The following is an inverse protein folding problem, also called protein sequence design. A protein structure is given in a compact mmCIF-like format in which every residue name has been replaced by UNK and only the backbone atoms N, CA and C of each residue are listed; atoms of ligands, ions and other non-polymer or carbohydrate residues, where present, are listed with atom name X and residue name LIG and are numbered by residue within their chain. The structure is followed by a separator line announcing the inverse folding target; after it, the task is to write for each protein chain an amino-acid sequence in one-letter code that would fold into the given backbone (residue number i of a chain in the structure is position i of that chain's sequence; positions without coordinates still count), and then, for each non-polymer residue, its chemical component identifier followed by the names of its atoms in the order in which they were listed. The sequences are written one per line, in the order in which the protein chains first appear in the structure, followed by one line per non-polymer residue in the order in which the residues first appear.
data_IF_373204396972
#
_entry.id   IF_373204396972
#
_cell.length_a   1.000
_cell.length_b   1.000
_cell.length_c   1.000
_cell.angle_alpha   90.00
_cell.angle_beta   90.00
_cell.angle_gamma   90.00
#
_symmetry.space_group_name_H-M   'P 1'
#
loop_
_entity.id
_entity.type
_entity.pdbx_description
1 polymer ?
#
# COMPACT_ATOMS: atom_id res chain seq x y z
N UNK A 1 -1.72 8.12 11.35
CA UNK A 1 -1.29 9.58 10.37
C UNK A 1 0.29 9.51 10.36
N UNK A 2 0.39 8.93 8.67
CA UNK A 2 1.80 8.67 8.37
C UNK A 2 2.07 10.00 7.61
N UNK A 3 1.84 10.51 6.79
CA UNK A 3 2.80 11.40 5.43
C UNK A 3 3.80 11.73 6.12
N UNK A 4 4.78 10.97 6.41
CA UNK A 4 6.12 11.08 7.34
C UNK A 4 6.73 9.63 6.22
N UNK A 5 7.97 9.86 6.67
CA UNK A 5 9.26 8.81 7.08
C UNK A 5 8.71 7.64 8.29
N UNK A 6 8.73 6.63 8.22
CA UNK A 6 8.77 5.44 9.23
C UNK A 6 10.15 5.18 9.89
N UNK A 7 9.97 5.28 11.60
CA UNK A 7 11.19 4.99 11.91
C UNK A 7 11.26 3.82 12.91
N UNK A 8 12.49 3.62 13.58
CA UNK A 8 12.78 2.23 14.34
C UNK A 8 11.93 2.14 15.62
N UNK A 9 11.16 3.36 16.15
CA UNK A 9 10.35 3.35 17.30
C UNK A 9 8.97 3.30 16.94
N UNK A 10 8.93 3.53 15.35
CA UNK A 10 7.42 2.93 14.37
C UNK A 10 7.11 1.13 14.60
N UNK A 11 8.53 1.24 13.82
CA UNK A 11 8.95 -0.46 14.22
C UNK A 11 8.55 -0.98 15.37
N UNK A 12 8.89 -0.80 16.37
CA UNK A 12 9.09 -1.25 17.89
C UNK A 12 7.54 -1.10 18.55
N UNK A 13 6.66 -0.15 17.69
CA UNK A 13 5.10 -0.18 17.98
C UNK A 13 4.34 -1.03 17.33
N UNK A 14 4.69 -1.47 16.02
CA UNK A 14 4.07 -2.19 15.40
C UNK A 14 4.28 -3.46 15.50
N UNK A 15 5.54 -4.12 16.08
CA UNK A 15 5.81 -5.20 16.41
C UNK A 15 4.69 -5.71 17.29
N UNK A 16 4.55 -4.85 18.60
CA UNK A 16 3.97 -5.17 19.56
C UNK A 16 2.36 -5.35 18.75
N UNK A 17 1.80 -4.56 17.81
CA UNK A 17 0.75 -4.70 17.44
C UNK A 17 0.78 -6.10 16.40
N UNK A 18 1.50 -6.71 15.84
CA UNK A 18 1.54 -7.65 15.36
C UNK A 18 1.49 -9.34 16.23
N UNK A 19 2.29 -9.13 17.41
CA UNK A 19 2.11 -9.97 18.75
C UNK A 19 0.92 -9.65 19.23
N UNK A 20 0.57 -8.26 19.69
CA UNK A 20 -0.62 -8.48 20.29
C UNK A 20 -2.33 -9.04 19.46
N UNK A 21 -2.08 -8.80 18.63
CA UNK A 21 -3.26 -9.23 17.39
C UNK A 21 -2.65 -10.33 17.05
N UNK A 22 -1.60 -11.27 16.94
CA UNK A 22 -1.20 -12.25 16.69
C UNK A 22 -1.64 -12.77 14.70
N UNK A 23 -0.86 -11.36 14.45
CA UNK A 23 -1.21 -11.62 13.28
C UNK A 23 -0.12 -13.26 12.53
N UNK A 24 0.56 -13.10 12.93
CA UNK A 24 2.17 -13.99 12.39
C UNK A 24 1.04 -15.43 12.63
N UNK A 25 0.48 -15.78 14.00
CA UNK A 25 -0.87 -16.97 13.15
C UNK A 25 -1.47 -17.37 12.76
N UNK A 26 -2.14 -16.19 12.39
CA UNK A 26 -3.39 -16.15 11.99
C UNK A 26 -3.36 -16.34 10.31
N UNK A 27 -2.22 -15.59 9.95
CA UNK A 27 -2.07 -15.34 8.87
C UNK A 27 -0.45 -16.03 8.21
N UNK A 28 -1.03 -16.82 6.50
CA UNK A 28 0.29 -17.45 6.10
C UNK A 28 1.69 -16.40 5.81
N UNK A 29 2.50 -17.18 5.60
CA UNK A 29 3.83 -16.49 5.43
C UNK A 29 4.54 -15.63 6.36
N UNK A 30 4.49 -16.70 7.58
CA UNK A 30 5.68 -16.31 8.99
C UNK A 30 6.71 -15.13 8.33
N UNK A 31 7.74 -16.40 7.54
CA UNK A 31 8.54 -16.20 7.11
C UNK A 31 9.09 -14.28 6.50
N UNK A 32 8.27 -13.83 6.20
CA UNK A 32 7.79 -12.62 5.74
C UNK A 32 8.30 -11.49 6.88
N UNK A 33 7.15 -12.08 8.22
CA UNK A 33 7.14 -11.22 9.08
C UNK A 33 8.42 -11.45 10.30
N UNK A 34 9.49 -12.41 10.14
CA UNK A 34 10.18 -12.48 10.65
C UNK A 34 11.46 -11.79 10.06
N UNK A 35 11.69 -11.84 8.41
CA UNK A 35 12.80 -11.62 7.70
C UNK A 35 13.09 -10.25 7.34
N UNK A 36 11.90 -9.15 7.22
CA UNK A 36 11.68 -8.40 6.39
C UNK A 36 10.88 -7.01 7.56
N UNK A 37 11.49 -7.03 8.23
CA UNK A 37 11.05 -5.39 9.03
C UNK A 37 10.35 -4.49 8.64
N UNK A 38 10.73 -4.27 7.21
CA UNK A 38 10.53 -2.83 6.52
C UNK A 38 8.83 -3.25 5.92
N UNK A 39 8.46 -4.78 5.70
CA UNK A 39 7.06 -5.47 5.18
C UNK A 39 6.20 -5.05 6.59
N UNK A 40 6.67 -4.99 7.52
CA UNK A 40 5.92 -5.21 9.05
C UNK A 40 5.53 -2.93 9.02
N UNK A 41 6.30 -2.46 8.64
CA UNK A 41 6.43 -1.01 8.51
C UNK A 41 5.31 -0.90 7.95
N UNK A 42 5.35 -0.90 6.68
CA UNK A 42 4.43 -0.75 5.38
C UNK A 42 2.89 -1.69 5.86
N UNK A 43 2.98 -2.48 6.00
CA UNK A 43 1.47 -3.52 6.44
C UNK A 43 0.52 -2.90 7.19
N UNK A 44 1.36 -2.51 8.37
CA UNK A 44 0.95 -2.14 10.27
C UNK A 44 0.29 -0.67 9.69
N UNK A 45 1.05 0.25 8.82
CA UNK A 45 0.77 1.59 8.49
C UNK A 45 -0.01 1.87 7.75
N UNK A 46 -0.78 0.75 6.81
CA UNK A 46 -2.11 0.68 5.75
C UNK A 46 -2.70 0.34 6.45
N UNK A 47 -2.71 -0.85 7.82
CA UNK A 47 -3.61 -1.44 8.50
C UNK A 47 -4.14 -0.61 9.41
N UNK A 48 -3.72 0.49 9.88
CA UNK A 48 -4.01 1.59 10.66
C UNK A 48 -4.71 2.84 10.19
N UNK A 49 -4.55 3.05 9.05
CA UNK A 49 -5.11 4.35 8.30
C UNK A 49 -6.42 3.67 8.27
N UNK A 50 -6.24 2.00 7.22
CA UNK A 50 -7.93 1.52 6.67
C UNK A 50 -8.71 1.30 8.16
N UNK A 51 -8.51 1.39 9.16
CA UNK A 51 -9.02 1.15 10.63
C UNK A 51 -9.32 2.50 11.24
N UNK A 52 -8.67 3.36 11.24
CA UNK A 52 -8.72 4.95 11.06
C UNK A 52 -10.34 5.41 10.23
N UNK A 53 -10.99 4.54 9.01
CA UNK A 53 -11.48 5.38 8.42
C UNK A 53 -12.53 4.52 8.84
N UNK A 54 -13.11 3.91 9.51
CA UNK A 54 -14.25 3.33 10.53
C UNK A 54 -15.28 2.69 8.84
N UNK A 55 -16.03 2.00 9.54
CA UNK A 55 -17.03 1.29 8.57
C UNK A 55 -16.96 0.00 8.29
N UNK A 56 -17.53 -0.62 7.93
CA UNK A 56 -17.81 -1.80 7.25
C UNK A 56 -17.98 -2.25 6.17
N UNK A 57 -17.36 -3.42 5.01
CA UNK A 57 -17.62 -3.73 3.80
C UNK A 57 -16.93 -2.74 3.09
N UNK A 58 -16.00 -2.40 3.01
CA UNK A 58 -15.32 -1.24 2.24
C UNK A 58 -14.84 -2.35 1.25
N UNK A 59 -14.69 -1.40 -0.44
CA UNK A 59 -14.50 -2.39 -1.32
C UNK A 59 -13.01 -1.82 -1.64
N UNK A 60 -12.17 -2.65 -0.95
CA UNK A 60 -10.07 -2.67 -0.91
C UNK A 60 -9.84 -3.21 -2.43
N UNK A 61 -8.90 -2.47 -3.30
CA UNK A 61 -8.30 -2.90 -4.33
C UNK A 61 -6.52 -3.38 -3.63
N UNK A 62 -5.77 -3.88 -3.47
CA UNK A 62 -4.49 -4.19 -3.17
C UNK A 62 -3.81 -4.46 -4.63
N UNK A 63 -2.68 -3.49 -4.99
CA UNK A 63 -2.36 -3.18 -6.11
C UNK A 63 -0.76 -3.86 -6.18
N UNK A 64 -0.59 -5.33 -6.52
CA UNK A 64 0.16 -6.23 -6.48
C UNK A 64 0.94 -6.63 -5.11
N UNK A 65 -0.30 -7.66 -4.75
CA UNK A 65 0.04 -8.34 -3.68
C UNK A 65 0.98 -9.08 -2.64
N UNK A 66 1.52 -9.24 -3.77
CA UNK A 66 2.27 -10.26 -3.53
C UNK A 66 2.24 -11.75 -2.74
N UNK A 67 3.15 -11.99 -1.60
CA UNK A 67 2.84 -12.92 -0.62
C UNK A 67 1.36 -12.61 -0.32
N UNK A 68 0.29 -11.68 -0.19
CA UNK A 68 -1.17 -11.85 0.27
C UNK A 68 -1.27 -11.37 1.53
N UNK A 69 -0.57 -11.76 2.36
CA UNK A 69 -0.89 -11.47 4.29
C UNK A 69 -1.74 -10.19 4.15
N UNK A 70 -1.37 -9.15 3.71
CA UNK A 70 -1.95 -8.21 4.02
C UNK A 70 -3.39 -8.12 3.17
N UNK A 71 -3.80 -8.51 2.31
CA UNK A 71 -5.15 -8.86 1.43
C UNK A 71 -6.42 -9.23 2.60
N UNK A 72 -5.58 -10.94 3.32
CA UNK A 72 -6.13 -11.20 3.90
C UNK A 72 -6.51 -10.66 5.39
N UNK A 73 -5.60 -10.02 6.28
CA UNK A 73 -5.91 -9.36 7.52
C UNK A 73 -6.46 -8.47 7.03
N UNK A 74 -6.47 -7.64 6.24
CA UNK A 74 -7.99 -6.60 5.66
C UNK A 74 -9.25 -7.32 5.43
N UNK A 75 -9.22 -8.26 4.88
CA UNK A 75 -10.50 -9.24 5.02
C UNK A 75 -10.99 -9.43 5.67
N UNK A 76 -10.27 -10.03 7.15
CA UNK A 76 -10.72 -10.09 7.75
C UNK A 76 -11.02 -9.35 9.39
N UNK A 77 -11.09 -8.06 8.50
CA UNK A 77 -11.29 -7.29 9.57
C UNK A 77 -12.97 -6.57 8.60
N UNK A 78 -13.73 -7.14 8.00
CA UNK A 78 -15.16 -7.27 7.55
C UNK A 78 -14.89 -6.36 6.12
N UNK A 79 -13.95 -6.59 5.10
CA UNK A 79 -13.96 -5.55 4.01
C UNK A 79 -14.15 -6.61 2.94
N UNK A 80 -14.45 -6.25 1.79
CA UNK A 80 -14.46 -7.09 0.66
C UNK A 80 -13.47 -6.50 -0.21
N UNK A 81 -12.39 -7.81 -0.27
CA UNK A 81 -10.82 -7.19 -0.72
C UNK A 81 -10.62 -7.96 -2.37
N UNK A 82 -9.64 -7.26 -3.09
CA UNK A 82 -9.36 -8.12 -4.72
C UNK A 82 -8.23 -7.34 -4.38
N UNK A 83 -7.16 -8.41 -4.85
CA UNK A 83 -6.07 -8.35 -4.61
C UNK A 83 -5.48 -8.90 -6.24
N UNK A 84 -4.32 -8.30 -6.78
CA UNK A 84 -3.99 -7.76 -8.19
C UNK A 84 -2.57 -7.60 -7.91
N UNK A 85 -2.53 -9.47 -9.14
CA UNK A 85 -0.96 -9.44 -9.02
C UNK A 85 -0.76 -10.28 -10.36
N UNK A 86 0.65 -10.04 -10.85
CA UNK A 86 0.82 -10.63 -11.84
C UNK A 86 1.60 -12.02 -11.75
N UNK A 87 1.86 -12.44 -10.42
CA UNK A 87 2.54 -13.81 -9.77
C UNK A 87 0.87 -14.76 -9.77
N UNK A 88 1.14 -15.66 -10.03
CA UNK A 88 0.07 -16.60 -9.67
C UNK A 88 0.16 -16.91 -8.18
N UNK A 89 -0.85 -16.22 -7.34
CA UNK A 89 -0.73 -16.47 -5.73
C UNK A 89 -1.90 -17.46 -5.08
N UNK A 90 -2.31 -17.85 -5.94
CA UNK A 90 -3.86 -18.46 -5.84
C UNK A 90 -3.47 -19.65 -4.56
N UNK A 91 -2.35 -20.17 -4.73
CA UNK A 91 -1.80 -20.94 -3.25
C UNK A 91 -1.84 -20.30 -2.51
N UNK A 92 -1.39 -19.49 -2.22
CA UNK A 92 -1.33 -18.26 -0.96
C UNK A 92 -2.47 -17.94 -0.78
N UNK A 93 -3.53 -17.52 -1.05
CA UNK A 93 -4.94 -16.74 -0.98
C UNK A 93 -5.55 -17.97 -0.73
N UNK A 94 -6.54 -17.68 0.88
CA UNK A 94 -7.93 -18.19 0.74
C UNK A 94 -9.06 -17.52 0.09
N UNK A 95 -9.47 -18.32 -1.33
CA UNK A 95 -10.40 -17.52 -2.23
C UNK A 95 -11.40 -17.48 -1.26
N UNK A 96 -12.07 -17.93 -0.53
CA UNK A 96 -13.23 -17.14 0.37
C UNK A 96 -13.66 -16.29 1.19
N UNK A 97 -12.18 -15.54 1.25
CA UNK A 97 -11.78 -14.08 2.10
C UNK A 97 -10.94 -12.98 0.63
N UNK A 98 -10.73 -13.70 0.21
CA UNK A 98 -9.89 -12.47 -0.78
C UNK A 98 -10.13 -13.10 -2.39
N UNK A 99 -10.95 -12.39 -3.17
CA UNK A 99 -10.82 -12.28 -4.53
C UNK A 99 -9.44 -11.78 -5.49
N UNK A 100 -8.82 -12.92 -5.97
CA UNK A 100 -7.20 -12.88 -6.55
C UNK A 100 -7.74 -11.96 -8.42
N UNK A 101 -7.56 -11.30 -8.76
CA UNK A 101 -7.20 -11.27 -9.96
C UNK A 101 -5.69 -11.44 -10.89
N UNK A 102 -5.53 -12.34 -11.60
CA UNK A 102 -4.19 -12.74 -12.27
C UNK A 102 -3.84 -11.61 -13.00
N UNK A 103 -3.06 -10.59 -13.15
CA UNK A 103 -2.70 -9.55 -14.06
C UNK A 103 -1.59 -9.08 -14.05
N UNK A 104 -1.78 -7.89 -15.11
CA UNK A 104 -0.47 -6.06 -14.83
C UNK A 104 -1.66 -5.31 -14.22
N UNK A 105 -0.91 -4.85 -12.84
CA UNK A 105 -1.95 -4.06 -12.58
C UNK A 105 -2.18 -2.68 -13.35
N UNK A 106 -1.30 -2.45 -14.04
CA UNK A 106 -1.44 -1.28 -15.10
C UNK A 106 -2.42 -1.06 -16.15
N UNK A 107 -2.83 -2.53 -16.37
CA UNK A 107 -3.79 -3.29 -17.85
C UNK A 107 -5.26 -3.31 -16.51
N UNK A 108 -5.09 -4.06 -15.52
CA UNK A 108 -6.22 -3.74 -14.38
C UNK A 108 -7.15 -2.77 -14.33
N UNK A 109 -6.32 -1.37 -13.85
CA UNK A 109 -6.89 -0.30 -13.47
C UNK A 109 -6.96 0.01 -14.64
N UNK A 110 -7.68 0.13 -15.53
CA UNK A 110 -7.72 0.73 -17.21
C UNK A 110 -9.48 -0.01 -17.11
N UNK A 111 -9.62 -1.38 -16.60
CA UNK A 111 -11.21 -1.72 -16.43
C UNK A 111 -11.58 -1.59 -15.62
N UNK A 112 -11.25 -1.04 -13.99
CA UNK A 112 -11.72 -1.26 -13.29
C UNK A 112 -13.13 0.02 -13.26
N UNK A 113 -14.21 -0.69 -13.10
CA UNK A 113 -15.59 0.83 -13.46
C UNK A 113 -15.25 1.90 -12.63
N UNK A 114 -15.71 2.97 -13.08
CA UNK A 114 -15.49 4.36 -12.50
C UNK A 114 -15.78 4.39 -11.07
N UNK A 115 -16.02 4.84 -10.01
CA UNK A 115 -16.14 5.41 -9.49
C UNK A 115 -16.69 4.07 -8.03
N UNK A 116 -16.40 2.89 -8.19
CA UNK A 116 -16.43 1.30 -7.83
C UNK A 116 -15.54 0.52 -6.30
N UNK A 117 -14.83 1.58 -6.17
CA UNK A 117 -13.46 1.20 -4.94
C UNK A 117 -13.75 2.23 -3.82
N UNK A 118 -14.00 1.87 -2.73
CA UNK A 118 -13.33 2.63 -1.46
C UNK A 118 -11.83 3.11 -1.74
N UNK A 119 -11.47 1.89 -1.48
CA UNK A 119 -10.04 2.50 -0.92
C UNK A 119 -8.82 1.60 -2.03
N UNK A 120 -7.82 1.91 -2.27
CA UNK A 120 -6.85 1.33 -2.79
C UNK A 120 -5.67 0.91 -2.17
N UNK A 121 -5.09 0.06 -2.23
CA UNK A 121 -4.11 0.30 -1.04
C UNK A 121 -2.63 -0.87 -2.30
N UNK A 122 -1.66 0.23 -1.75
CA UNK A 122 0.02 -0.52 -2.57
C UNK A 122 1.00 -0.21 -1.23
N UNK A 123 1.49 -2.14 -0.99
CA UNK A 123 2.90 -2.10 -0.36
C UNK A 123 3.60 -2.34 -0.74
N UNK A 124 4.70 -1.15 -1.35
CA UNK A 124 5.62 -1.24 -2.18
C UNK A 124 5.67 -1.58 -3.70
N UNK A 125 4.36 -2.21 -4.16
CA UNK A 125 4.39 -2.90 -5.22
C UNK A 125 4.43 -1.79 -6.72
N UNK A 126 3.99 -0.58 -6.69
CA UNK A 126 4.22 0.34 -7.73
C UNK A 126 5.84 0.78 -7.63
N UNK A 127 6.39 0.95 -7.37
CA UNK A 127 7.98 1.08 -7.30
C UNK A 127 8.80 -0.15 -8.27
N UNK A 128 8.02 -0.96 -8.15
CA UNK A 128 8.91 -1.86 -8.72
C UNK A 128 8.30 -2.15 -9.96
N UNK A 129 6.93 -2.22 -10.39
CA UNK A 129 6.54 -2.20 -11.85
C UNK A 129 6.63 -1.49 -12.39
N UNK A 130 6.70 0.05 -12.29
CA UNK A 130 6.83 1.21 -12.88
C UNK A 130 7.69 1.00 -13.95
N UNK A 131 8.01 0.92 -15.45
CA UNK A 131 8.73 1.14 -16.03
C UNK A 131 9.60 2.24 -17.01
N UNK A 132 9.11 3.44 -16.27
CA UNK A 132 9.54 4.43 -15.96
C UNK A 132 9.41 5.18 -14.33
N UNK A 133 9.79 4.99 -14.08
CA UNK A 133 9.68 6.46 -12.57
C UNK A 133 8.29 6.98 -12.60
N UNK A 134 8.42 8.41 -13.65
CA UNK A 134 7.44 8.62 -13.69
C UNK A 134 6.16 8.10 -14.25
N UNK A 135 6.35 7.46 -15.72
CA UNK A 135 5.29 7.24 -16.34
C UNK A 135 4.05 5.75 -15.45
N UNK A 136 4.92 5.17 -15.11
CA UNK A 136 4.01 4.10 -14.00
C UNK A 136 3.35 4.62 -13.28
N UNK A 137 4.07 5.83 -12.37
CA UNK A 137 3.46 6.44 -11.23
C UNK A 137 1.91 7.06 -11.76
N UNK A 138 2.05 7.72 -13.07
CA UNK A 138 0.95 8.76 -13.35
C UNK A 138 -0.18 7.58 -14.29
N UNK A 139 0.51 6.45 -14.66
CA UNK A 139 -0.86 5.15 -15.14
C UNK A 139 -1.25 4.68 -13.79
N UNK A 140 -0.80 4.40 -12.84
CA UNK A 140 -1.06 4.02 -11.40
C UNK A 140 -2.17 5.36 -11.15
N UNK A 141 -2.10 6.58 -10.55
CA UNK A 141 -2.67 7.49 -10.11
C UNK A 141 -4.22 8.28 -11.17
N UNK A 142 -3.50 7.95 -12.59
CA UNK A 142 -5.35 8.69 -12.96
C UNK A 142 -6.37 7.03 -13.62
N UNK A 143 -5.43 5.94 -13.34
CA UNK A 143 -6.51 4.68 -13.13
C UNK A 143 -7.43 4.86 -11.37
N UNK A 144 -6.36 5.11 -10.60
CA UNK A 144 -6.69 5.19 -9.67
C UNK A 144 -7.83 6.48 -8.88
N UNK A 145 -7.56 7.27 -9.60
CA UNK A 145 -8.45 8.58 -9.45
C UNK A 145 -9.48 8.08 -10.19
N UNK A 146 -9.94 7.47 -11.30
CA UNK A 146 -10.51 7.10 -12.11
C UNK A 146 -11.54 6.53 -11.24
N UNK A 147 -10.89 4.97 -10.80
CA UNK A 147 -11.95 4.18 -10.61
C UNK A 147 -12.53 4.47 -8.44
N UNK A 148 -11.45 5.31 -8.13
CA UNK A 148 -11.83 5.42 -6.55
C UNK A 148 -13.31 6.35 -6.70
N UNK A 149 -14.20 5.45 -5.57
CA UNK A 149 -15.77 6.43 -5.65
C UNK A 149 -14.99 8.21 -4.66
N UNK A 150 -16.14 8.85 -4.90
CA UNK A 150 -16.08 10.26 -4.55
C UNK A 150 -15.37 10.07 -3.02
N UNK A 151 -14.63 10.81 -2.05
CA UNK A 151 -14.14 10.64 -0.66
C UNK A 151 -13.49 9.18 -0.73
N UNK A 152 -13.20 8.43 -1.87
CA UNK A 152 -12.77 7.08 -1.56
C UNK A 152 -10.97 7.72 -1.31
N UNK A 153 -10.26 6.84 -1.18
CA UNK A 153 -8.66 6.71 -0.57
C UNK A 153 -7.82 5.92 -1.17
N UNK A 154 -6.74 6.31 -1.22
CA UNK A 154 -5.50 5.52 -1.91
C UNK A 154 -4.34 5.65 -0.59
N UNK A 155 -4.09 4.41 -0.06
CA UNK A 155 -2.78 4.58 1.11
C UNK A 155 -1.65 3.71 0.47
N UNK A 156 -0.90 4.16 0.67
CA UNK A 156 0.37 3.31 -0.16
C UNK A 156 1.43 3.63 0.96
N UNK A 157 2.34 2.88 1.23
CA UNK A 157 3.72 2.55 1.92
C UNK A 157 4.34 2.03 0.97
N UNK A 158 5.31 2.64 0.60
CA UNK A 158 6.49 2.43 0.05
C UNK A 158 7.79 2.56 0.18
N UNK A 159 9.01 2.12 -0.20
CA UNK A 159 10.07 2.74 -0.50
C UNK A 159 10.12 4.00 -0.84
N UNK A 160 11.40 4.49 -1.06
CA UNK A 160 11.53 5.59 -1.54
C UNK A 160 13.16 6.46 -1.51
N UNK A 161 13.48 7.38 -2.02
CA UNK A 161 14.19 7.65 -2.88
C UNK A 161 14.64 9.35 -2.23
N UNK A 162 16.06 9.70 -1.23
CA UNK A 162 15.61 10.51 -0.53
C UNK A 162 17.44 11.34 -1.22
N UNK A 163 17.20 11.10 -2.31
CA UNK A 163 18.57 11.74 -3.46
C UNK A 163 20.01 11.05 -2.92
N UNK A 164 20.05 10.16 -1.84
CA UNK A 164 21.22 9.67 -1.17
C UNK A 164 21.59 8.23 -2.40
N UNK A 165 20.76 7.78 -3.20
CA UNK A 165 21.20 6.83 -3.82
C UNK A 165 20.70 7.43 -5.51
N UNK A 166 21.50 7.07 -6.58
CA UNK A 166 21.03 7.47 -7.86
C UNK A 166 20.05 7.20 -8.36
N UNK A 167 18.94 7.62 -8.18
CA UNK A 167 17.68 7.70 -8.96
C UNK A 167 16.85 6.46 -8.75
N UNK A 168 17.30 5.20 -8.24
CA UNK A 168 16.77 3.96 -8.15
C UNK A 168 15.32 3.71 -7.78
N UNK A 169 14.72 5.07 -6.74
CA UNK A 169 13.44 4.94 -6.65
C UNK A 169 12.81 6.17 -6.49
N UNK A 170 11.68 6.77 -6.42
CA UNK A 170 10.98 7.97 -7.06
C UNK A 170 11.29 8.52 -5.12
N UNK A 171 11.43 10.13 -5.43
CA UNK A 171 11.08 10.91 -3.91
C UNK A 171 10.08 11.00 -4.05
N UNK A 172 9.46 11.02 -2.28
CA UNK A 172 7.97 11.23 -1.56
C UNK A 172 7.35 12.92 -2.20
N UNK A 173 8.13 13.44 -2.59
CA UNK A 173 7.63 14.63 -2.72
C UNK A 173 7.22 14.55 -4.20
N UNK A 174 7.77 14.09 -5.02
CA UNK A 174 7.41 13.59 -6.91
C UNK A 174 6.25 12.33 -6.43
N UNK A 175 5.94 11.50 -5.74
CA UNK A 175 4.95 10.75 -5.82
C UNK A 175 3.81 12.02 -5.40
N UNK A 176 3.81 12.16 -4.27
CA UNK A 176 2.42 13.60 -4.05
C UNK A 176 2.26 14.70 -5.18
N UNK A 177 3.18 15.14 -5.79
CA UNK A 177 2.92 15.93 -6.88
C UNK A 177 2.32 15.09 -8.13
N UNK A 178 2.76 13.80 -8.73
CA UNK A 178 1.93 13.00 -9.38
C UNK A 178 0.47 12.76 -9.38
N UNK A 179 0.44 12.51 -7.56
CA UNK A 179 -1.02 11.97 -7.10
C UNK A 179 -2.30 13.28 -7.27
N UNK A 180 -1.43 14.44 -7.02
CA UNK A 180 -2.22 15.70 -7.07
C UNK A 180 -2.37 16.37 -8.29
N UNK A 181 -1.62 16.45 -9.28
CA UNK A 181 -1.79 16.33 -10.95
C UNK A 181 -3.32 15.29 -11.47
N UNK A 182 -3.47 14.60 -10.52
CA UNK A 182 -4.38 13.57 -10.87
C UNK A 182 -5.89 13.36 -9.80
N UNK A 183 -5.54 14.66 -9.28
CA UNK A 183 -6.87 14.77 -8.11
C UNK A 183 -6.66 13.86 -7.11
N UNK A 184 -5.82 13.71 -6.68
CA UNK A 184 -5.87 12.58 -5.87
C UNK A 184 -4.95 13.44 -4.47
N UNK A 185 -5.57 13.80 -3.37
CA UNK A 185 -5.03 15.18 -2.90
C UNK A 185 -4.26 14.29 -1.74
N UNK A 186 -3.63 14.60 -1.02
CA UNK A 186 -2.81 14.17 -0.05
C UNK A 186 -3.60 14.52 1.23
N UNK A 187 -3.78 13.40 1.90
CA UNK A 187 -5.01 13.84 3.45
C UNK A 187 -4.22 14.65 4.70
N UNK A 188 -3.09 14.48 4.85
CA UNK A 188 -2.48 15.09 5.57
C UNK A 188 -1.16 16.22 4.85
N UNK A 189 -0.82 16.97 5.69
CA UNK A 189 0.52 17.57 4.92
C UNK A 189 1.42 16.73 5.61
N UNK A 190 2.86 16.44 4.35
CA UNK A 190 3.97 15.30 4.40
C UNK A 190 4.79 15.65 5.20
N UNK A 191 5.17 15.52 6.12
CA UNK A 191 6.63 15.55 6.96
C UNK A 191 7.98 15.41 7.15
N UNK A 192 8.62 16.00 5.89
CA UNK A 192 10.09 15.18 5.73
C UNK A 192 11.00 15.41 7.24
N UNK A 193 10.81 14.29 7.91
CA UNK A 193 11.65 14.08 9.12
C UNK A 193 12.34 13.06 8.91
N UNK A 194 13.71 12.94 8.92
CA UNK A 194 14.64 11.71 9.03
C UNK A 194 14.41 10.79 9.55
N UNK A 195 14.42 9.49 8.78
CA UNK A 195 14.55 7.98 9.05
C UNK A 195 15.58 8.31 10.07
N UNK A 196 15.82 6.95 10.97
CA UNK A 196 16.81 6.74 11.86
C UNK A 196 17.13 5.37 11.21
N UNK A 197 16.82 4.80 10.53
CA UNK A 197 17.17 3.26 9.75
C UNK A 197 18.19 3.42 9.07
N UNK A 198 19.13 2.58 9.08
CA UNK A 198 20.45 2.67 8.48
C UNK A 198 20.02 1.67 7.05
N UNK A 199 19.29 2.16 6.66
CA UNK A 199 18.90 1.66 5.01
C UNK A 199 18.96 2.62 3.80
N UNK A 200 19.53 2.43 2.91
CA UNK A 200 18.96 3.27 1.72
C UNK A 200 18.19 4.01 1.37
N UNK A 201 16.39 3.11 1.79
CA UNK A 201 15.56 2.92 1.23
C UNK A 201 14.58 3.31 2.45
N UNK A 202 14.46 4.36 2.75
CA UNK A 202 13.62 4.45 3.68
C UNK A 202 12.22 4.24 3.75
N UNK A 203 11.49 3.41 4.27
CA UNK A 203 9.65 4.07 4.04
C UNK A 203 8.60 4.91 4.33
N UNK A 204 8.39 5.36 3.45
CA UNK A 204 6.83 6.28 3.54
C UNK A 204 5.43 5.50 3.32
N UNK A 205 4.86 6.07 4.30
CA UNK A 205 3.12 6.25 3.84
C UNK A 205 2.52 7.38 3.84
N UNK A 206 1.83 7.46 2.95
CA UNK A 206 0.63 8.45 2.13
C UNK A 206 -0.64 8.11 2.00
N UNK A 207 -1.16 8.61 2.25
CA UNK A 207 -2.47 8.40 2.03
C UNK A 207 -3.33 9.97 1.40
N UNK A 208 -3.96 9.50 0.67
CA UNK A 208 -4.52 10.56 -0.42
C UNK A 208 -6.46 10.20 -0.37
N UNK A 209 -7.08 11.09 -0.90
CA UNK A 209 -8.26 11.51 -0.79
C UNK A 209 -8.61 12.05 -2.63
N UNK A 210 -9.38 11.03 -3.34
CA UNK A 210 -10.19 12.13 -4.37
C UNK A 210 -11.28 13.11 -3.86
#
# INVERSE_FOLDING_TARGET
MYNRLLTRSDLADFQKEVDDENYKERFPHRDLWDNHPDAILKWISILREIKSLGGENLKVVDLGAGPASLPHIISSLGHDVTAIDITDIDHLINQSLVKMVLGDVLHELKIIPPESVDVFIDSCAVTHFAPSKNTGWKQVAEGVSKALKPDGKFILSSDVDLGAVDGEFITPQRIIEIMEENDLNLMHPYKAVGTDFDTPWPVVTLAFKK
#
